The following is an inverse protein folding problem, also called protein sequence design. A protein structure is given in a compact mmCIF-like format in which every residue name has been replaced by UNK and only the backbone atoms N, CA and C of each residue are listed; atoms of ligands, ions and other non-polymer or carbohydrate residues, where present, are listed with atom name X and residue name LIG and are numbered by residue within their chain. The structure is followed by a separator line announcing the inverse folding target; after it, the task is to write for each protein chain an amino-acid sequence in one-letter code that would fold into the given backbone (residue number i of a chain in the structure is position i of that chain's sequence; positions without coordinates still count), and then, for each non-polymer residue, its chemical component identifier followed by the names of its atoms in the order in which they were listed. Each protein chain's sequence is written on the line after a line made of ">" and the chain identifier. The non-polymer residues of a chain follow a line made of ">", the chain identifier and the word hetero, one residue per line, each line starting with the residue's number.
data_IF_107016263309
#
_entry.id   IF_107016263309
#
_cell.length_a   1.000
_cell.length_b   1.000
_cell.length_c   1.000
_cell.angle_alpha   90.00
_cell.angle_beta   90.00
_cell.angle_gamma   90.00
#
_symmetry.space_group_name_H-M   'P 1'
#
loop_
_entity.id
_entity.type
_entity.pdbx_description
1 polymer ?
#
# COMPACT_ATOMS: atom_id res chain seq x y z
N UNK A 1 -12.50 -41.23 33.52
CA UNK A 1 -13.05 -40.92 32.69
C UNK A 1 -13.55 -39.51 32.19
N UNK A 2 -12.98 -38.98 30.78
CA UNK A 2 -12.81 -37.66 30.55
C UNK A 2 -14.63 -37.30 30.57
N UNK A 3 -15.00 -35.82 30.21
CA UNK A 3 -14.61 -35.00 30.14
C UNK A 3 -15.81 -33.57 30.10
N UNK A 4 -15.70 -32.50 30.59
CA UNK A 4 -16.32 -31.10 30.28
C UNK A 4 -17.34 -31.20 29.34
N UNK A 5 -18.40 -30.11 30.07
CA UNK A 5 -19.41 -29.30 29.01
C UNK A 5 -19.70 -27.98 29.85
N UNK A 6 -19.08 -26.98 29.17
CA UNK A 6 -19.25 -25.60 29.35
C UNK A 6 -20.38 -25.14 29.05
N UNK A 7 -21.11 -23.72 29.71
CA UNK A 7 -21.42 -22.67 29.31
C UNK A 7 -22.36 -22.48 28.55
N UNK A 8 -23.33 -21.24 28.84
CA UNK A 8 -24.45 -20.79 28.22
C UNK A 8 -24.84 -20.59 26.92
N UNK A 9 -25.85 -20.75 26.44
CA UNK A 9 -26.68 -20.34 25.12
C UNK A 9 -26.31 -18.52 24.73
N UNK A 10 -26.04 -18.14 24.03
CA UNK A 10 -26.75 -16.96 23.76
C UNK A 10 -26.97 -17.02 22.62
N UNK A 11 -28.16 -16.55 21.86
CA UNK A 11 -28.72 -17.26 20.19
C UNK A 11 -28.46 -15.70 19.16
N UNK A 12 -27.23 -16.26 18.40
CA UNK A 12 -27.51 -15.38 17.04
C UNK A 12 -28.12 -16.61 16.09
N UNK A 13 -29.75 -16.56 16.24
CA UNK A 13 -31.08 -16.95 16.01
C UNK A 13 -30.95 -17.88 13.75
N UNK A 14 -30.39 -18.32 13.34
CA UNK A 14 -30.67 -19.42 12.64
C UNK A 14 -31.98 -19.23 12.38
N UNK A 15 -32.44 -18.56 11.25
CA UNK A 15 -34.25 -18.51 10.97
C UNK A 15 -34.19 -18.98 9.26
N UNK A 16 -34.37 -20.33 9.16
CA UNK A 16 -34.80 -20.62 7.71
C UNK A 16 -36.15 -20.68 7.10
N UNK A 17 -36.52 -19.87 7.68
CA UNK A 17 -37.96 -19.56 7.15
C UNK A 17 -38.62 -17.97 6.17
N UNK A 18 -37.53 -17.11 6.15
CA UNK A 18 -37.83 -15.80 5.33
C UNK A 18 -37.22 -15.85 3.80
N UNK A 19 -37.45 -16.65 3.34
CA UNK A 19 -36.84 -17.03 1.83
C UNK A 19 -37.94 -16.23 0.72
N UNK A 20 -38.95 -15.52 1.11
CA UNK A 20 -39.86 -15.14 0.35
C UNK A 20 -39.91 -13.84 -0.36
N UNK A 21 -39.72 -13.06 0.59
CA UNK A 21 -39.76 -11.33 0.10
C UNK A 21 -39.46 -10.54 1.09
N UNK A 22 -38.10 -10.66 1.78
CA UNK A 22 -37.29 -9.49 2.36
C UNK A 22 -35.81 -9.90 1.89
N UNK A 23 -35.42 -8.32 1.89
CA UNK A 23 -33.94 -8.19 1.45
C UNK A 23 -32.82 -8.92 2.03
N UNK A 24 -31.90 -9.47 1.54
CA UNK A 24 -30.88 -10.41 2.32
C UNK A 24 -30.34 -10.03 3.00
N UNK A 25 -30.44 -9.87 4.14
CA UNK A 25 -29.18 -9.85 5.40
C UNK A 25 -27.85 -10.46 4.97
N UNK A 26 -26.80 -10.02 4.99
CA UNK A 26 -25.64 -9.92 4.79
C UNK A 26 -25.32 -11.72 5.47
N UNK A 27 -25.07 -12.70 4.84
CA UNK A 27 -24.37 -13.81 5.77
C UNK A 27 -22.98 -12.97 6.20
N UNK A 28 -23.16 -13.10 7.65
CA UNK A 28 -22.00 -12.73 8.18
C UNK A 28 -21.28 -13.85 8.54
N UNK A 29 -20.33 -14.33 7.48
CA UNK A 29 -19.12 -15.35 7.77
C UNK A 29 -17.85 -15.64 8.93
N UNK A 30 -18.57 -15.47 9.83
CA UNK A 30 -18.11 -15.67 11.18
C UNK A 30 -17.86 -17.15 10.80
N UNK A 31 -17.10 -18.03 10.37
CA UNK A 31 -16.51 -19.23 10.37
C UNK A 31 -16.32 -19.42 11.74
N UNK A 32 -17.32 -20.99 12.37
CA UNK A 32 -17.96 -21.03 13.61
C UNK A 32 -16.57 -21.52 14.73
N UNK A 33 -15.45 -20.81 14.48
CA UNK A 33 -14.07 -21.19 14.97
C UNK A 33 -13.56 -19.45 14.88
N UNK A 34 -14.60 -18.15 14.68
CA UNK A 34 -13.91 -17.36 14.48
C UNK A 34 -13.71 -16.30 15.97
N UNK A 35 -13.00 -15.64 16.33
CA UNK A 35 -13.07 -15.02 17.92
C UNK A 35 -14.05 -14.04 17.60
N UNK A 36 -14.64 -13.44 18.32
CA UNK A 36 -15.50 -12.23 18.51
C UNK A 36 -14.42 -10.73 18.19
N UNK A 37 -13.83 -11.09 18.59
CA UNK A 37 -12.17 -9.83 17.85
C UNK A 37 -12.16 -9.48 16.31
N UNK A 38 -12.22 -10.88 15.98
CA UNK A 38 -12.00 -10.37 14.16
C UNK A 38 -13.49 -10.89 13.76
N UNK A 39 -13.56 -9.55 12.81
CA UNK A 39 -14.46 -9.90 11.64
C UNK A 39 -14.15 -9.30 10.53
N UNK A 40 -14.62 -10.75 9.67
CA UNK A 40 -14.81 -10.80 7.84
C UNK A 40 -16.00 -10.53 7.13
N UNK A 41 -16.75 -9.44 6.59
CA UNK A 41 -16.95 -9.09 5.64
C UNK A 41 -16.99 -9.61 4.27
N UNK A 42 -17.13 -10.71 4.09
CA UNK A 42 -16.80 -11.24 2.35
C UNK A 42 -18.46 -10.16 1.30
N UNK A 43 -18.32 -10.19 0.03
CA UNK A 43 -19.48 -10.18 -0.81
C UNK A 43 -20.68 -9.07 -0.56
N UNK A 44 -19.76 -7.75 0.19
CA UNK A 44 -20.84 -6.71 1.07
C UNK A 44 -21.52 -6.12 0.08
N UNK A 45 -22.99 -6.16 -0.48
CA UNK A 45 -23.54 -4.87 -0.80
C UNK A 45 -23.63 -3.97 0.24
N UNK A 46 -23.48 -2.68 -0.67
CA UNK A 46 -23.77 -1.28 -0.05
C UNK A 46 -25.24 -1.16 0.17
N UNK A 47 -26.09 -1.76 0.21
CA UNK A 47 -28.08 -1.58 0.16
C UNK A 47 -27.70 -2.26 1.68
N UNK A 48 -27.24 -2.82 2.16
CA UNK A 48 -27.23 -3.83 3.58
C UNK A 48 -26.72 -2.74 4.73
N UNK A 49 -27.98 -2.59 5.77
CA UNK A 49 -27.39 -1.54 7.49
C UNK A 49 -26.85 -2.72 7.99
N UNK A 50 -25.71 -2.60 8.36
CA UNK A 50 -24.86 -3.20 9.55
C UNK A 50 -25.14 -3.19 10.72
N UNK A 51 -25.34 -4.29 11.08
CA UNK A 51 -25.85 -4.23 12.55
C UNK A 51 -24.75 -3.75 13.10
N UNK A 52 -25.06 -2.72 14.64
CA UNK A 52 -23.77 -2.27 15.41
C UNK A 52 -23.09 -3.08 15.58
N UNK A 53 -21.13 -2.88 15.48
CA UNK A 53 -20.01 -3.47 15.07
C UNK A 53 -20.14 -3.86 16.89
N UNK A 54 -19.36 -4.73 16.82
CA UNK A 54 -18.74 -5.47 18.42
C UNK A 54 -18.29 -4.80 19.24
N UNK A 55 -18.22 -4.09 20.21
CA UNK A 55 -17.80 -3.14 20.76
C UNK A 55 -16.16 -3.49 21.37
N UNK A 56 -15.93 -5.03 21.38
CA UNK A 56 -14.86 -5.36 21.57
C UNK A 56 -14.44 -5.72 20.49
N UNK A 57 -14.32 -5.56 18.93
CA UNK A 57 -13.88 -5.67 17.96
C UNK A 57 -12.51 -4.60 17.82
N UNK A 58 -11.88 -5.80 17.51
CA UNK A 58 -10.23 -5.41 17.12
C UNK A 58 -9.65 -5.65 15.82
N UNK A 59 -10.29 -6.13 14.53
CA UNK A 59 -9.58 -5.83 13.31
C UNK A 59 -11.04 -6.37 12.96
N UNK A 60 -11.18 -5.41 11.40
CA UNK A 60 -12.01 -5.78 11.05
C UNK A 60 -12.04 -5.63 9.53
N UNK A 61 -12.27 -6.52 8.87
CA UNK A 61 -12.03 -6.94 7.05
C UNK A 61 -13.21 -6.64 6.45
N UNK A 62 -13.53 -5.74 5.21
CA UNK A 62 -14.60 -6.12 4.62
C UNK A 62 -14.23 -5.75 3.42
N UNK A 63 -14.97 -6.80 2.39
CA UNK A 63 -14.25 -7.26 1.51
C UNK A 63 -16.02 -6.56 0.39
N UNK A 64 -15.67 -5.69 -0.79
CA UNK A 64 -16.67 -5.10 -1.78
C UNK A 64 -16.89 -6.29 -2.62
N UNK A 65 -17.45 -6.95 -2.82
CA UNK A 65 -17.91 -7.60 -4.26
C UNK A 65 -19.03 -7.09 -5.20
N UNK A 66 -18.45 -5.69 -6.30
CA UNK A 66 -19.03 -5.08 -7.31
C UNK A 66 -20.20 -6.21 -7.98
N UNK A 67 -21.11 -6.42 -7.52
CA UNK A 67 -22.20 -6.57 -8.42
C UNK A 67 -22.34 -5.72 -9.68
N UNK A 68 -22.69 -6.23 -10.76
CA UNK A 68 -22.44 -5.94 -12.06
C UNK A 68 -24.22 -5.33 -12.28
N UNK A 69 -24.56 -4.24 -11.50
CA UNK A 69 -26.14 -3.76 -11.88
C UNK A 69 -25.67 -2.29 -12.53
N UNK A 70 -26.35 -2.64 -13.50
CA UNK A 70 -26.02 -1.01 -14.66
C UNK A 70 -27.14 0.62 -13.90
N UNK A 71 -26.88 0.15 -12.36
CA UNK A 71 -27.20 1.32 -11.98
C UNK A 71 -26.01 2.84 -11.72
N UNK A 72 -26.31 3.77 -12.84
CA UNK A 72 -25.69 5.20 -12.97
C UNK A 72 -25.86 5.56 -11.28
N UNK A 73 -26.24 4.83 -9.99
CA UNK A 73 -26.44 5.93 -8.81
C UNK A 73 -24.85 5.41 -8.03
N UNK A 74 -24.26 6.69 -7.34
CA UNK A 74 -23.33 6.34 -6.51
C UNK A 74 -23.85 6.07 -5.22
N UNK A 75 -23.69 4.64 -4.99
CA UNK A 75 -23.77 3.67 -3.97
C UNK A 75 -23.18 4.28 -2.65
N UNK A 76 -23.16 5.03 -1.37
CA UNK A 76 -22.48 5.64 -0.40
C UNK A 76 -23.25 4.49 0.71
N UNK A 77 -22.41 3.31 0.85
CA UNK A 77 -22.54 2.49 1.99
C UNK A 77 -21.65 3.54 3.62
N UNK A 78 -22.71 3.70 4.25
CA UNK A 78 -22.25 4.91 5.64
C UNK A 78 -21.92 3.28 6.74
N UNK A 79 -20.15 2.87 6.42
CA UNK A 79 -20.20 1.92 7.83
C UNK A 79 -20.75 2.88 9.13
N UNK A 80 -21.56 2.09 9.82
CA UNK A 80 -22.03 2.70 11.16
C UNK A 80 -20.29 2.55 12.04
N UNK A 81 -20.62 3.36 13.40
CA UNK A 81 -19.30 4.02 13.76
C UNK A 81 -18.58 2.79 14.49
N UNK A 82 -17.34 3.21 13.80
CA UNK A 82 -16.12 2.25 14.11
C UNK A 82 -16.08 2.13 15.29
N UNK A 83 -15.82 0.80 15.63
CA UNK A 83 -15.05 0.85 17.59
C UNK A 83 -14.21 1.23 17.76
N UNK A 84 -13.87 1.73 19.15
CA UNK A 84 -12.68 2.55 19.52
C UNK A 84 -12.01 1.65 20.03
N UNK A 85 -11.84 0.37 19.87
CA UNK A 85 -11.15 -1.02 20.28
C UNK A 85 -10.32 -1.14 18.70
N UNK A 86 -11.18 -0.76 18.00
CA UNK A 86 -10.31 -1.41 16.67
C UNK A 86 -8.90 -0.49 16.37
N UNK A 87 -7.86 -1.66 16.17
CA UNK A 87 -6.34 -1.47 16.22
C UNK A 87 -6.36 -2.07 14.44
N UNK A 88 -6.89 -2.28 13.70
CA UNK A 88 -6.75 -2.84 12.13
C UNK A 88 -7.75 -2.66 11.77
N UNK A 89 -7.96 -1.90 10.41
CA UNK A 89 -9.23 -1.71 9.40
C UNK A 89 -8.61 -2.11 7.90
N UNK A 90 -9.04 -3.04 7.19
CA UNK A 90 -8.99 -3.22 5.98
C UNK A 90 -10.45 -3.19 5.02
N UNK A 91 -10.48 -2.22 4.02
CA UNK A 91 -11.59 -1.89 3.24
C UNK A 91 -10.70 -2.33 1.84
N UNK A 92 -11.32 -3.50 0.99
CA UNK A 92 -11.12 -3.60 -0.10
C UNK A 92 -11.78 -4.10 -1.02
N UNK A 93 -11.66 -3.69 -2.29
CA UNK A 93 -12.66 -4.35 -3.64
C UNK A 93 -12.53 -5.37 -4.53
N UNK A 94 -12.97 -6.14 -4.99
CA UNK A 94 -12.22 -7.23 -6.27
C UNK A 94 -12.91 -6.52 -7.71
N UNK A 95 -13.54 -5.53 -7.92
CA UNK A 95 -14.30 -5.19 -9.09
C UNK A 95 -13.48 -3.97 -9.63
N UNK A 96 -14.25 -3.33 -11.38
CA UNK A 96 -13.62 -2.70 -11.76
C UNK A 96 -14.01 -0.99 -11.32
N UNK A 97 -15.44 -1.29 -10.52
CA UNK A 97 -15.95 0.06 -10.42
C UNK A 97 -15.80 0.34 -9.02
N UNK A 98 -16.00 1.74 -8.96
CA UNK A 98 -15.19 3.12 -7.75
C UNK A 98 -16.23 2.76 -6.97
N UNK A 99 -16.14 2.19 -5.67
CA UNK A 99 -16.71 2.02 -4.52
C UNK A 99 -16.32 3.44 -3.55
N UNK A 100 -17.15 4.01 -2.59
CA UNK A 100 -17.29 5.18 -1.95
C UNK A 100 -17.58 4.27 -0.85
N UNK A 101 -16.45 3.89 0.01
CA UNK A 101 -16.95 4.05 1.93
C UNK A 101 -16.72 5.03 2.45
N UNK A 102 -18.17 5.77 3.06
CA UNK A 102 -17.64 6.75 3.56
C UNK A 102 -17.37 5.92 5.36
N UNK A 103 -15.73 6.24 5.08
CA UNK A 103 -15.12 6.08 6.52
C UNK A 103 -15.46 7.15 7.51
N UNK A 104 -16.68 6.87 8.20
CA UNK A 104 -16.42 7.73 9.70
C UNK A 104 -15.19 8.60 9.91
N UNK A 105 -15.43 8.84 11.85
CA UNK A 105 -13.82 8.99 11.95
C UNK A 105 -13.25 7.96 12.55
N UNK A 106 -12.09 8.01 11.94
CA UNK A 106 -11.01 6.67 12.34
C UNK A 106 -10.86 6.64 13.75
N UNK A 107 -11.06 5.21 14.55
CA UNK A 107 -11.30 5.19 15.59
C UNK A 107 -9.69 5.24 16.04
N UNK A 108 -9.08 5.93 17.38
CA UNK A 108 -8.09 6.57 18.04
C UNK A 108 -7.17 5.50 18.21
N UNK A 109 -7.47 4.33 18.58
CA UNK A 109 -6.50 2.98 18.92
C UNK A 109 -5.96 1.99 17.07
N UNK A 110 -6.68 3.00 16.44
CA UNK A 110 -6.21 2.18 14.68
C UNK A 110 -4.96 2.63 14.53
N UNK A 111 -4.04 1.05 14.70
CA UNK A 111 -2.46 1.39 14.12
C UNK A 111 -2.08 0.90 12.66
N UNK A 112 -3.30 0.22 11.68
CA UNK A 112 -3.64 0.03 10.52
C UNK A 112 -4.86 0.31 9.87
N UNK A 113 -3.92 0.66 8.92
CA UNK A 113 -5.43 1.01 8.21
C UNK A 113 -4.54 0.67 6.36
N UNK A 114 -5.92 -0.04 6.04
CA UNK A 114 -5.53 -0.97 4.66
C UNK A 114 -6.55 -0.77 3.58
N UNK A 115 -7.02 0.41 2.70
CA UNK A 115 -7.64 0.27 1.44
C UNK A 115 -7.00 0.12 0.55
N UNK A 116 -7.69 -1.13 -0.05
CA UNK A 116 -7.28 -1.78 -1.49
C UNK A 116 -8.62 -1.55 -2.63
N UNK A 117 -7.81 -2.08 -3.83
CA UNK A 117 -8.57 -2.13 -4.77
C UNK A 117 -9.32 -0.63 -5.41
N UNK A 118 -10.07 -0.68 -6.00
CA UNK A 118 -10.21 0.48 -6.45
C UNK A 118 -11.64 1.29 -5.43
N UNK A 119 -11.17 1.19 -4.26
CA UNK A 119 -11.80 2.16 -3.57
C UNK A 119 -11.85 3.71 -3.57
N UNK A 120 -12.47 4.12 -4.24
CA UNK A 120 -12.45 5.80 -4.15
C UNK A 120 -12.65 6.17 -3.03
N UNK A 121 -12.24 7.50 -2.19
CA UNK A 121 -13.00 8.21 -1.11
C UNK A 121 -13.45 9.23 -1.78
N UNK A 122 -14.02 9.86 -1.50
CA UNK A 122 -15.00 11.42 -2.29
C UNK A 122 -15.08 12.12 -0.51
N UNK A 123 -15.03 12.04 0.26
CA UNK A 123 -14.60 12.81 1.54
C UNK A 123 -13.31 12.91 1.97
N UNK A 124 -12.53 13.87 2.91
CA UNK A 124 -11.09 13.79 3.32
C UNK A 124 -11.21 12.29 3.87
N UNK A 125 -10.22 11.60 4.21
CA UNK A 125 -10.15 10.53 5.43
C UNK A 125 -10.00 11.14 6.79
N UNK A 126 -10.49 12.52 7.19
CA UNK A 126 -10.21 12.92 8.45
C UNK A 126 -9.09 13.11 8.94
N UNK A 127 -8.66 13.41 9.73
CA UNK A 127 -7.24 13.54 10.68
C UNK A 127 -7.11 12.23 10.95
N UNK A 128 -5.97 11.74 10.49
CA UNK A 128 -5.12 10.22 10.73
C UNK A 128 -5.37 10.04 12.41
N UNK A 129 -4.89 8.56 12.53
CA UNK A 129 -5.17 8.68 14.43
C UNK A 129 -3.84 8.44 14.52
N UNK A 130 -3.48 9.09 15.71
CA UNK A 130 -2.17 9.56 16.41
C UNK A 130 -1.40 7.91 16.53
N UNK A 131 -2.31 7.00 16.52
CA UNK A 131 -1.81 5.04 16.71
C UNK A 131 -1.22 4.98 15.84
N UNK A 132 -1.79 5.62 14.45
CA UNK A 132 -1.17 5.13 13.14
C UNK A 132 -0.19 4.39 12.76
N UNK A 133 0.87 3.32 12.56
CA UNK A 133 1.80 3.09 12.33
C UNK A 133 2.08 2.12 10.90
N UNK A 134 1.03 2.34 10.45
CA UNK A 134 0.68 1.43 8.75
C UNK A 134 0.01 1.93 8.06
N UNK A 135 0.09 2.84 7.13
CA UNK A 135 -0.99 3.12 5.94
C UNK A 135 -0.77 2.52 4.44
N UNK A 136 -2.15 1.87 4.44
CA UNK A 136 -1.92 1.07 2.60
C UNK A 136 -3.15 2.05 2.16
N UNK A 137 -2.59 2.57 0.96
CA UNK A 137 -3.85 3.62 -0.01
C UNK A 137 -3.74 2.45 -1.43
N UNK A 138 -5.03 2.38 -1.82
CA UNK A 138 -5.85 1.64 -2.92
C UNK A 138 -5.30 2.84 -4.48
N UNK A 139 -5.48 2.03 -5.20
CA UNK A 139 -5.45 2.54 -6.58
C UNK A 139 -6.25 3.87 -6.98
N UNK A 140 -7.36 3.72 -6.48
CA UNK A 140 -8.56 4.88 -6.75
C UNK A 140 -8.28 5.91 -5.62
N UNK A 141 -7.50 5.94 -4.26
CA UNK A 141 -7.13 7.26 -3.37
C UNK A 141 -6.25 8.24 -4.64
N UNK A 142 -7.35 9.43 -4.39
CA UNK A 142 -6.91 10.90 -4.91
C UNK A 142 -6.44 11.86 -4.24
N UNK A 143 -7.25 11.52 -2.97
CA UNK A 143 -7.18 13.02 -2.09
C UNK A 143 -5.94 13.15 -0.95
N UNK A 144 -5.65 14.44 -0.88
CA UNK A 144 -4.68 14.94 0.53
C UNK A 144 -4.67 13.74 1.71
N UNK A 145 -3.77 13.22 1.92
CA UNK A 145 -3.40 12.90 3.64
C UNK A 145 -3.62 14.19 4.60
N UNK A 146 -3.54 14.91 4.49
CA UNK A 146 -3.52 16.45 5.49
C UNK A 146 -2.05 15.35 6.05
N UNK A 147 -1.83 15.96 7.37
CA UNK A 147 -0.49 15.61 8.24
C UNK A 147 -0.44 14.53 8.35
N UNK A 148 0.35 13.41 7.88
CA UNK A 148 1.06 12.39 8.69
C UNK A 148 1.21 12.14 10.16
N UNK A 149 1.03 11.22 10.53
CA UNK A 149 0.96 11.29 12.47
C UNK A 149 2.34 10.94 12.86
N UNK A 150 2.96 11.06 13.75
CA UNK A 150 4.19 11.04 14.20
C UNK A 150 5.01 9.10 14.20
N UNK A 151 3.57 8.87 14.77
CA UNK A 151 3.78 7.41 14.72
C UNK A 151 4.07 6.16 13.18
N UNK A 152 3.59 7.18 12.32
CA UNK A 152 3.24 6.32 10.74
C UNK A 152 4.87 5.89 10.57
N UNK A 153 5.58 4.30 10.74
CA UNK A 153 6.54 3.88 10.41
C UNK A 153 6.25 3.06 8.41
N UNK A 154 4.90 3.29 8.30
CA UNK A 154 4.91 2.73 7.03
C UNK A 154 4.04 3.62 5.85
N UNK A 155 4.19 3.95 4.91
CA UNK A 155 3.44 4.22 3.66
C UNK A 155 3.22 3.66 2.18
N UNK A 156 2.46 2.94 1.92
CA UNK A 156 2.29 2.52 0.97
C UNK A 156 1.42 3.44 0.36
N UNK A 157 1.69 4.16 -1.25
CA UNK A 157 0.79 4.84 -2.19
C UNK A 157 0.49 3.68 -3.30
N UNK A 158 -0.64 3.32 -3.11
CA UNK A 158 -1.28 2.24 -4.57
C UNK A 158 -0.83 1.03 -4.37
N UNK A 159 -1.81 0.30 -3.99
CA UNK A 159 -1.14 -1.46 -4.77
C UNK A 159 -1.09 -1.99 -5.84
N UNK A 160 -0.35 -3.03 -6.29
CA UNK A 160 -0.16 -3.48 -6.72
C UNK A 160 -1.66 -4.60 -7.15
N UNK A 161 -2.19 -3.57 -8.18
CA UNK A 161 -3.34 -4.37 -9.04
C UNK A 161 -3.32 -4.68 -9.98
N UNK A 162 -3.46 -5.94 -10.17
CA UNK A 162 -3.08 -7.04 -11.87
C UNK A 162 -4.79 -7.07 -12.18
N UNK A 163 -4.65 -6.43 -13.14
CA UNK A 163 -5.88 -6.38 -14.14
C UNK A 163 -5.89 -7.87 -14.57
N UNK A 164 -7.05 -8.43 -14.52
CA UNK A 164 -7.27 -9.76 -15.35
C UNK A 164 -7.02 -9.37 -16.98
N UNK A 165 -7.21 -8.49 -17.30
CA UNK A 165 -6.42 -8.00 -18.91
C UNK A 165 -4.97 -8.37 -19.13
N UNK A 166 -4.31 -8.21 -18.08
CA UNK A 166 -3.16 -8.43 -18.44
C UNK A 166 -2.25 -7.22 -18.39
N UNK A 167 -2.94 -5.89 -18.25
CA UNK A 167 -2.79 -4.71 -18.76
C UNK A 167 -2.59 -4.23 -16.77
N UNK A 168 -0.86 -4.23 -16.63
CA UNK A 168 -0.76 -3.65 -15.22
C UNK A 168 -0.69 -2.16 -14.76
N UNK A 169 -2.03 -1.67 -15.90
CA UNK A 169 -2.16 0.10 -16.15
C UNK A 169 -3.42 0.09 -14.75
N UNK A 170 -3.52 -0.37 -14.26
CA UNK A 170 -4.27 -0.19 -12.56
C UNK A 170 -3.45 1.34 -11.70
N UNK A 171 -2.91 2.40 -12.55
CA UNK A 171 -2.02 3.60 -12.51
C UNK A 171 -3.16 4.33 -11.15
N UNK A 172 -2.00 4.65 -9.83
CA UNK A 172 -2.89 5.07 -9.21
C UNK A 172 -2.95 6.62 -9.69
N UNK A 173 -4.09 7.39 -9.41
CA UNK A 173 -4.39 8.64 -9.64
C UNK A 173 -3.63 9.91 -8.67
N UNK A 174 -3.45 9.25 -7.67
CA UNK A 174 -2.50 9.75 -6.59
C UNK A 174 -1.61 10.69 -7.02
N UNK A 175 -1.36 11.83 -6.69
CA UNK A 175 -0.53 13.20 -7.16
C UNK A 175 -0.58 14.45 -5.96
N UNK A 176 -0.97 14.41 -4.90
CA UNK A 176 -1.12 15.25 -3.86
C UNK A 176 0.47 15.01 -3.07
N UNK A 177 0.95 16.05 -2.25
CA UNK A 177 1.97 16.59 -1.82
C UNK A 177 2.00 15.70 -0.54
N UNK A 178 2.48 14.93 -0.38
CA UNK A 178 2.48 14.42 1.25
C UNK A 178 2.93 15.20 2.86
N UNK A 179 3.20 16.56 2.26
CA UNK A 179 3.84 17.33 3.34
C UNK A 179 5.16 16.74 4.08
N UNK A 180 5.13 17.35 5.32
CA UNK A 180 6.07 16.60 6.44
C UNK A 180 5.98 15.40 6.12
N UNK A 181 7.34 14.46 6.14
CA UNK A 181 7.80 13.10 6.45
C UNK A 181 7.88 12.75 8.23
N UNK A 182 7.00 11.68 8.89
CA UNK A 182 7.60 11.43 10.06
C UNK A 182 8.59 10.70 10.33
N UNK A 183 9.15 11.66 11.56
CA UNK A 183 10.74 11.30 12.11
C UNK A 183 11.06 9.56 12.13
N UNK A 184 9.99 8.77 12.47
CA UNK A 184 9.93 7.43 13.20
C UNK A 184 9.16 6.73 11.53
N UNK A 185 9.56 7.35 10.11
CA UNK A 185 9.48 6.62 8.72
C UNK A 185 10.14 5.77 8.44
N UNK A 186 10.07 4.59 7.86
CA UNK A 186 11.10 3.22 7.75
C UNK A 186 10.64 2.92 6.41
N UNK A 187 9.19 2.93 5.78
CA UNK A 187 9.60 2.79 4.51
C UNK A 187 8.23 3.71 3.91
N UNK A 188 9.01 4.41 2.78
CA UNK A 188 7.96 4.99 1.55
C UNK A 188 7.71 4.38 -0.11
N UNK A 189 6.68 4.09 -0.03
CA UNK A 189 6.60 2.98 -1.22
C UNK A 189 4.99 3.94 -1.87
N UNK A 190 6.15 4.53 -3.39
CA UNK A 190 5.26 5.52 -4.07
C UNK A 190 5.41 4.94 -5.52
N UNK A 191 5.52 3.38 -6.11
CA UNK A 191 6.16 3.16 -7.28
C UNK A 191 5.24 2.64 -8.10
N UNK A 192 3.90 2.31 -7.49
CA UNK A 192 2.80 2.13 -8.32
C UNK A 192 1.70 3.48 -8.16
N UNK A 193 1.97 4.72 -7.58
CA UNK A 193 1.64 5.98 -8.09
C UNK A 193 2.26 6.52 -9.26
N UNK A 194 1.87 6.35 -10.31
CA UNK A 194 2.78 6.48 -11.55
C UNK A 194 2.81 7.90 -11.99
N UNK A 195 1.87 8.75 -11.23
CA UNK A 195 1.82 10.39 -11.59
C UNK A 195 2.25 11.06 -10.78
N UNK A 196 2.53 11.00 -9.00
CA UNK A 196 2.94 11.36 -8.53
C UNK A 196 4.58 12.39 -8.54
N UNK A 197 4.47 13.43 -8.53
CA UNK A 197 5.52 14.39 -8.98
C UNK A 197 5.57 15.22 -8.17
N UNK A 198 5.82 15.12 -6.62
CA UNK A 198 6.08 16.60 -5.89
C UNK A 198 6.95 16.43 -5.05
N UNK A 199 7.53 17.17 -4.70
CA UNK A 199 9.01 16.90 -3.52
C UNK A 199 8.92 16.65 -2.22
N UNK A 200 9.48 15.29 -2.00
CA UNK A 200 9.79 14.64 -0.78
C UNK A 200 10.02 15.64 0.44
N UNK A 201 10.71 16.81 0.32
CA UNK A 201 11.40 17.29 1.38
C UNK A 201 12.63 16.52 1.82
N UNK A 202 12.80 17.10 3.00
CA UNK A 202 13.83 15.81 3.99
C UNK A 202 13.14 14.59 4.63
N UNK A 203 14.51 13.62 3.91
CA UNK A 203 13.84 12.27 4.11
C UNK A 203 14.58 11.87 5.89
N UNK A 204 13.50 11.06 6.56
CA UNK A 204 13.70 10.78 7.66
C UNK A 204 15.13 10.38 7.90
N UNK A 205 15.56 10.27 8.77
CA UNK A 205 16.87 9.22 8.60
C UNK A 205 17.03 7.66 9.12
N UNK A 206 15.40 7.30 9.91
CA UNK A 206 15.35 5.88 9.42
C UNK A 206 14.46 5.14 8.90
N UNK A 207 14.45 6.27 7.42
CA UNK A 207 14.28 5.33 6.43
C UNK A 207 14.66 4.33 5.64
N UNK A 208 14.68 3.08 5.40
CA UNK A 208 14.89 2.39 5.69
C UNK A 208 15.02 1.93 3.82
N UNK A 209 13.33 1.57 3.56
CA UNK A 209 13.12 1.36 1.82
C UNK A 209 12.70 2.72 1.09
N UNK A 210 13.13 3.30 0.20
CA UNK A 210 12.48 4.11 -0.55
C UNK A 210 12.39 3.85 -1.85
N UNK A 211 11.46 3.90 -1.89
CA UNK A 211 10.75 3.64 -4.00
C UNK A 211 9.90 4.56 -4.45
N UNK A 212 10.26 5.44 -5.23
CA UNK A 212 9.47 6.65 -6.32
C UNK A 212 8.95 6.55 -6.76
N UNK A 213 7.79 6.78 -7.34
CA UNK A 213 6.76 6.97 -8.57
C UNK A 213 7.64 7.06 -9.71
N UNK A 214 6.87 6.15 -10.84
CA UNK A 214 7.64 6.65 -12.31
C UNK A 214 7.70 8.00 -12.51
N UNK A 215 6.90 9.16 -12.57
CA UNK A 215 6.70 10.21 -12.72
C UNK A 215 7.78 10.93 -11.69
N UNK A 216 8.84 10.47 -11.08
CA UNK A 216 9.29 11.47 -10.19
C UNK A 216 10.24 11.90 -10.24
N UNK A 217 10.46 13.36 -10.58
CA UNK A 217 11.95 13.70 -10.98
C UNK A 217 12.38 15.06 -10.23
N UNK A 218 12.23 14.79 -9.10
CA UNK A 218 12.88 15.84 -7.90
C UNK A 218 14.14 15.56 -7.33
N UNK A 219 14.79 16.27 -7.13
CA UNK A 219 16.35 16.16 -6.87
C UNK A 219 16.13 15.47 -5.44
N UNK A 220 16.95 14.81 -5.15
CA UNK A 220 17.11 13.19 -3.42
C UNK A 220 18.23 14.29 -2.88
N UNK A 221 18.48 15.44 -2.72
CA UNK A 221 19.53 16.15 -1.56
C UNK A 221 19.79 15.40 -0.76
N UNK A 222 19.38 14.41 0.15
CA UNK A 222 19.91 13.63 0.65
C UNK A 222 19.40 12.08 0.69
N UNK A 223 20.20 11.28 0.74
CA UNK A 223 19.72 9.75 1.31
C UNK A 223 20.06 9.77 2.58
N UNK A 224 18.92 8.76 3.59
CA UNK A 224 18.73 8.49 4.77
C UNK A 224 20.07 7.25 4.94
N UNK A 225 20.93 7.45 6.33
CA UNK A 225 21.80 6.92 6.19
C UNK A 225 21.56 5.43 6.64
N UNK A 226 20.61 5.06 7.16
CA UNK A 226 19.67 3.52 7.01
C UNK A 226 19.47 2.88 5.94
N UNK A 227 19.48 3.47 4.72
CA UNK A 227 18.51 3.44 3.65
C UNK A 227 19.12 1.79 3.02
N UNK A 228 18.29 0.86 3.17
CA UNK A 228 18.76 -0.40 2.73
C UNK A 228 18.03 -0.61 1.00
N UNK A 229 16.82 -0.26 0.95
CA UNK A 229 16.49 0.03 -0.59
C UNK A 229 15.98 1.17 -1.19
N UNK A 230 16.62 1.36 -2.34
CA UNK A 230 16.32 2.30 -3.00
C UNK A 230 16.20 1.59 -4.52
N UNK A 231 14.80 2.67 -5.13
CA UNK A 231 14.15 2.17 -6.08
C UNK A 231 14.27 3.68 -6.58
N UNK A 232 14.38 4.52 -7.93
CA UNK A 232 13.89 5.40 -8.63
C UNK A 232 13.16 5.18 -9.60
N UNK A 233 12.61 6.26 -9.98
CA UNK A 233 11.35 6.63 -10.79
C UNK A 233 11.61 6.64 -12.59
N UNK A 234 10.87 5.94 -13.30
CA UNK A 234 11.31 5.62 -15.13
C UNK A 234 11.53 7.63 -15.26
N UNK A 235 11.51 8.07 -14.59
CA UNK A 235 11.50 9.45 -15.14
C UNK A 235 12.69 10.19 -14.68
N UNK A 236 12.83 9.45 -13.75
CA UNK A 236 14.00 10.35 -12.51
C UNK A 236 15.52 10.57 -13.74
N UNK A 237 15.67 12.25 -13.76
CA UNK A 237 17.00 12.45 -14.32
C UNK A 237 17.54 13.29 -13.93
N UNK A 238 17.26 13.35 -12.55
CA UNK A 238 18.48 14.21 -11.62
C UNK A 238 19.17 13.29 -10.98
N UNK A 239 20.45 14.34 -10.99
CA UNK A 239 21.97 13.53 -10.33
C UNK A 239 21.76 12.80 -9.16
N UNK A 240 22.20 11.73 -8.62
CA UNK A 240 22.79 11.28 -7.10
C UNK A 240 23.57 12.44 -6.96
N UNK A 241 23.51 13.51 -5.43
CA UNK A 241 24.62 14.35 -5.42
C UNK A 241 25.15 14.06 -4.48
N UNK A 242 25.55 13.14 -3.83
CA UNK A 242 25.82 12.46 -2.51
C UNK A 242 25.92 10.68 -3.03
N UNK A 243 27.37 10.52 -2.07
CA UNK A 243 27.52 8.91 -1.85
C UNK A 243 26.22 7.73 -1.53
N UNK A 244 26.26 6.80 -2.36
CA UNK A 244 24.90 6.14 -1.83
C UNK A 244 25.42 5.69 -0.25
N UNK A 245 24.24 5.52 0.72
CA UNK A 245 24.42 5.27 1.70
C UNK A 245 25.57 3.53 1.79
N UNK A 246 26.18 3.73 2.93
CA UNK A 246 26.81 2.28 2.96
C UNK A 246 26.11 0.70 3.00
N UNK A 247 24.80 1.04 3.91
CA UNK A 247 23.88 0.01 4.52
C UNK A 247 22.63 -0.03 3.00
N UNK A 248 22.94 0.51 1.72
CA UNK A 248 22.57 0.17 0.43
C UNK A 248 22.47 -1.48 -0.21
N UNK A 249 21.81 -2.12 -0.25
CA UNK A 249 21.98 -3.47 -0.08
C UNK A 249 20.76 -3.49 -1.83
N UNK A 250 19.71 -3.06 -2.54
CA UNK A 250 19.28 -3.29 -3.38
C UNK A 250 18.63 -1.47 -4.06
N UNK A 251 19.34 -1.15 -5.04
CA UNK A 251 19.41 -0.33 -6.06
C UNK A 251 18.78 -0.20 -7.62
N UNK A 252 17.89 0.11 -7.60
CA UNK A 252 17.13 0.10 -8.47
C UNK A 252 17.13 2.19 -9.92
N UNK A 253 18.10 1.74 -10.42
CA UNK A 253 17.64 2.96 -11.80
C UNK A 253 16.43 3.05 -12.68
N UNK A 254 15.82 4.14 -12.72
CA UNK A 254 15.04 4.48 -13.17
C UNK A 254 15.31 4.49 -15.21
N UNK A 255 14.63 4.08 -15.97
CA UNK A 255 14.87 4.14 -17.27
C UNK A 255 15.58 5.44 -17.63
N UNK A 256 15.20 6.75 -17.30
CA UNK A 256 16.00 7.66 -17.83
C UNK A 256 16.76 8.15 -17.21
N UNK A 257 17.48 7.86 -15.94
CA UNK A 257 18.26 7.91 -14.66
C UNK A 257 19.74 7.91 -16.07
N UNK A 258 20.59 8.69 -15.83
CA UNK A 258 21.79 8.51 -16.80
C UNK A 258 22.94 9.88 -16.13
N UNK A 259 23.33 9.49 -14.79
CA UNK A 259 24.06 10.16 -14.11
C UNK A 259 25.62 9.38 -13.79
N UNK A 260 26.95 9.75 -13.29
CA UNK A 260 27.21 9.26 -12.32
C UNK A 260 27.18 8.88 -11.13
N UNK A 261 27.51 7.51 -10.91
CA UNK A 261 27.34 7.34 -9.33
C UNK A 261 27.81 6.29 -8.83
N UNK A 262 28.50 6.17 -7.68
CA UNK A 262 29.37 5.23 -6.91
C UNK A 262 28.35 4.20 -6.06
N UNK A 263 28.68 3.20 -6.37
CA UNK A 263 28.03 1.84 -6.15
C UNK A 263 28.67 1.68 -4.32
N UNK A 264 27.78 1.48 -3.23
CA UNK A 264 28.34 0.94 -1.83
C UNK A 264 28.99 -0.55 -2.09
N UNK A 265 29.80 -0.78 -1.34
CA UNK A 265 30.57 -2.20 -0.65
C UNK A 265 29.56 -3.34 -0.23
N UNK A 266 28.46 -2.94 0.43
CA UNK A 266 26.99 -4.01 0.59
C UNK A 266 26.62 -4.07 -0.18
N UNK A 267 26.04 -3.50 -1.97
CA UNK A 267 25.27 -3.39 -2.38
C UNK A 267 25.03 -5.47 -3.11
N UNK A 268 23.85 -5.30 -2.76
CA UNK A 268 23.62 -6.75 -3.73
C UNK A 268 22.82 -7.19 -4.68
N UNK A 269 22.17 -6.22 -4.93
CA UNK A 269 20.95 -6.39 -6.33
C UNK A 269 21.25 -4.99 -6.96
N UNK A 270 21.57 -4.79 -7.87
CA UNK A 270 21.77 -3.68 -8.75
C UNK A 270 20.70 -3.80 -10.14
N UNK A 271 20.54 -2.89 -10.61
CA UNK A 271 19.38 -2.63 -11.67
C UNK A 271 19.55 -1.41 -12.26
N UNK A 272 20.22 -1.80 -13.83
CA UNK A 272 20.87 -0.61 -14.22
C UNK A 272 19.43 -0.28 -15.51
N UNK A 273 19.22 1.27 -15.35
CA UNK A 273 18.11 1.46 -16.58
C UNK A 273 18.24 1.44 -18.00
N UNK A 274 17.33 1.47 -18.64
CA UNK A 274 17.37 1.40 -19.74
C UNK A 274 18.53 2.41 -20.56
N UNK A 275 18.64 3.75 -20.16
CA UNK A 275 19.45 4.81 -20.82
C UNK A 275 20.79 4.82 -20.28
N UNK A 276 21.15 4.27 -19.12
CA UNK A 276 22.26 4.73 -18.15
C UNK A 276 23.23 3.39 -19.66
N UNK A 277 24.46 5.06 -19.76
CA UNK A 277 25.66 5.02 -20.66
C UNK A 277 27.07 5.22 -19.69
N UNK A 278 27.08 5.88 -18.60
CA UNK A 278 28.26 5.65 -17.71
C UNK A 278 28.89 4.65 -16.90
N UNK A 279 30.30 4.62 -16.86
CA UNK A 279 30.72 3.04 -16.66
C UNK A 279 30.42 3.15 -15.18
N UNK A 280 30.26 1.79 -14.31
CA UNK A 280 29.89 1.11 -13.15
C UNK A 280 31.29 0.57 -12.91
N UNK A 281 32.07 0.53 -11.51
CA UNK A 281 32.65 0.08 -10.52
C UNK A 281 31.91 -1.14 -9.85
N UNK A 282 31.94 -2.25 -10.37
CA UNK A 282 30.74 -3.23 -10.05
C UNK A 282 31.25 -3.62 -8.57
N UNK A 283 30.75 -3.70 -7.36
CA UNK A 283 31.51 -4.51 -5.95
C UNK A 283 31.30 -5.82 -5.83
N UNK A 284 31.87 -6.81 -5.25
CA UNK A 284 32.25 -7.79 -4.95
C UNK A 284 31.20 -8.79 -4.24
N UNK A 285 30.47 -7.98 -3.91
CA UNK A 285 29.08 -8.39 -2.87
C UNK A 285 27.50 -8.45 -3.95
N UNK A 286 27.99 -8.16 -5.06
CA UNK A 286 26.83 -8.15 -6.14
C UNK A 286 26.68 -9.53 -6.48
N UNK A 287 25.37 -9.80 -5.82
CA UNK A 287 24.34 -11.21 -6.11
C UNK A 287 23.70 -11.08 -7.58
N UNK A 288 22.95 -10.16 -7.30
CA UNK A 288 22.34 -9.69 -9.09
C UNK A 288 22.30 -8.62 -9.40
N UNK A 289 22.68 -8.87 -11.12
CA UNK A 289 22.94 -7.97 -12.02
C UNK A 289 21.86 -7.59 -13.29
N UNK A 290 20.86 -6.63 -12.95
CA UNK A 290 20.20 -6.44 -14.19
C UNK A 290 21.18 -5.49 -15.48
N UNK A 291 20.71 -5.62 -16.48
CA UNK A 291 21.81 -4.56 -17.41
C UNK A 291 20.58 -4.00 -18.50
N UNK A 292 19.83 -2.49 -18.29
CA UNK A 292 19.65 -1.93 -19.25
C UNK A 292 20.56 -1.78 -20.60
N UNK A 293 19.57 -1.76 -22.08
CA UNK A 293 20.25 -1.96 -23.41
C UNK A 293 21.25 -1.05 -24.05
N UNK A 294 21.32 0.36 -22.95
CA UNK A 294 22.20 1.25 -23.78
C UNK A 294 23.86 1.31 -23.00
N UNK A 295 23.58 -0.07 -21.54
CA UNK A 295 24.65 -0.16 -21.14
C UNK A 295 26.24 -0.83 -21.44
N UNK A 296 27.10 -0.74 -22.68
CA UNK A 296 27.81 -0.98 -22.59
C UNK A 296 29.35 -1.02 -22.66
N UNK A 297 29.61 -1.22 -21.14
CA UNK A 297 30.72 -0.74 -20.33
C UNK A 297 30.70 -2.55 -20.46
N UNK A 298 31.97 -3.54 -19.96
CA UNK A 298 32.18 -4.39 -19.39
C UNK A 298 31.83 -5.01 -18.04
N UNK A 299 31.35 -6.35 -17.98
CA UNK A 299 30.50 -6.95 -16.79
C UNK A 299 31.21 -7.92 -16.67
N UNK A 300 32.14 -7.94 -14.94
CA UNK A 300 33.09 -9.18 -14.64
C UNK A 300 32.47 -10.46 -14.79
N UNK A 301 32.32 -11.72 -14.66
CA UNK A 301 31.10 -12.98 -14.10
C UNK A 301 30.89 -12.80 -13.65
N UNK A 302 29.36 -12.82 -12.85
CA UNK A 302 28.79 -12.34 -11.66
C UNK A 302 27.87 -13.76 -11.40
N UNK A 303 27.43 -14.03 -10.64
CA UNK A 303 27.05 -15.54 -10.08
C UNK A 303 25.34 -15.26 -11.07
N UNK A 304 24.75 -14.33 -11.29
CA UNK A 304 23.11 -14.46 -11.35
C UNK A 304 23.47 -13.46 -12.70
N UNK A 305 23.69 -13.06 -13.69
CA UNK A 305 23.61 -11.91 -14.67
C UNK A 305 22.05 -12.57 -15.44
N UNK A 306 21.45 -11.55 -16.07
CA UNK A 306 20.24 -11.27 -16.90
C UNK A 306 20.43 -10.21 -17.22
N UNK A 307 20.93 -10.45 -18.82
CA UNK A 307 20.64 -9.38 -19.90
C UNK A 307 19.11 -9.63 -20.42
N UNK A 308 18.53 -8.44 -19.84
CA UNK A 308 17.27 -8.05 -21.11
C UNK A 308 17.54 -7.71 -22.34
N UNK A 309 17.42 -8.52 -23.45
CA UNK A 309 17.85 -7.82 -25.05
C UNK A 309 16.25 -7.31 -25.23
#
# INVERSE_FOLDING_TARGET
>A
MASLSLLPKCAWGLNKELQRDAKPAVSVTATEDMPLWHLQLQHWNPDWAIAPLPHALVHLSIAYETIRHHHHGLLTPTLAPLPHTLETLTVSTSGAETVHPILGRLPPRLSELNLQGAVTYDGALGPLPPSLTSLRLGRSFTQALGQLPDSLTELHVAHPYRHPSGDNFARSRFDRPLGRLPAAMQVLNLQYSVNFNHPLGCLPATLRELRLSRAYDHPLRTLPPALEVLVLGNEFQQELQLELPSTLRVFRMGERFNAPVVLPDALLELYIGGSYTHPLHLRPSLRLLHVGASYRHPIPPLPLTRKSW
#
